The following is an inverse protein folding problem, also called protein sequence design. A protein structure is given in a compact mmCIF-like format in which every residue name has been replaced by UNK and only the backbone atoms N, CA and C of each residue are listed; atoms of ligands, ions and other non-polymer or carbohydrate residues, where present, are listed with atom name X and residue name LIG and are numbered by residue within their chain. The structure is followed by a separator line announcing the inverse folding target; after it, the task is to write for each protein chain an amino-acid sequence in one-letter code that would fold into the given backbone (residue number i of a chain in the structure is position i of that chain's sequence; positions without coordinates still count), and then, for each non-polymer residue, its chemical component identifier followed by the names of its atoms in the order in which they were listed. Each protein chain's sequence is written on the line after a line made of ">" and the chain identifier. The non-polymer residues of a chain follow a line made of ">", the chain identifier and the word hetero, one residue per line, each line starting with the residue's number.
data_IF_960193933631
#
_entry.id   IF_960193933631
#
_cell.length_a   1.000
_cell.length_b   1.000
_cell.length_c   1.000
_cell.angle_alpha   90.00
_cell.angle_beta   90.00
_cell.angle_gamma   90.00
#
_symmetry.space_group_name_H-M   'P 1'
#
loop_
_entity.id
_entity.type
_entity.pdbx_description
1 polymer ?
#
# COMPACT_ATOMS: atom_id res chain seq x y z
N UNK A 1 4.23 -3.95 -12.39
CA UNK A 1 3.11 -4.24 -12.09
C UNK A 1 2.27 -3.95 -13.26
N UNK A 2 1.62 -2.84 -13.77
CA UNK A 2 0.38 -2.83 -14.71
C UNK A 2 1.05 -2.96 -16.03
N UNK A 3 2.09 -3.03 -16.24
CA UNK A 3 3.08 -3.25 -17.88
C UNK A 3 2.47 -4.81 -17.91
N UNK A 4 2.97 -5.87 -16.41
CA UNK A 4 3.21 -7.28 -16.41
C UNK A 4 1.50 -7.35 -16.53
N UNK A 5 0.79 -7.03 -15.43
CA UNK A 5 -0.44 -7.48 -16.22
C UNK A 5 -1.18 -7.37 -17.72
N UNK A 6 -0.88 -5.69 -18.10
CA UNK A 6 -1.44 -5.65 -19.71
C UNK A 6 -1.13 -6.51 -20.82
N UNK A 7 0.43 -7.68 -20.53
CA UNK A 7 0.96 -8.37 -21.33
C UNK A 7 0.58 -9.93 -21.10
N UNK A 8 0.86 -9.61 -19.79
CA UNK A 8 0.35 -11.40 -19.47
C UNK A 8 -0.84 -11.88 -19.00
N UNK A 9 -1.34 -11.17 -17.82
CA UNK A 9 -2.79 -11.34 -17.46
C UNK A 9 -3.97 -12.46 -18.17
N UNK A 10 -4.22 -12.47 -19.32
CA UNK A 10 -4.75 -13.50 -20.68
C UNK A 10 -4.10 -14.54 -20.27
N UNK A 11 -3.06 -14.58 -20.57
CA UNK A 11 -1.59 -15.95 -21.04
C UNK A 11 -1.73 -16.58 -19.78
N UNK A 12 -1.29 -15.64 -18.92
CA UNK A 12 -1.37 -16.18 -17.29
C UNK A 12 -2.70 -17.42 -17.26
N UNK A 13 -4.30 -16.32 -17.04
CA UNK A 13 -5.01 -16.87 -16.93
C UNK A 13 -5.72 -18.28 -17.60
N UNK A 14 -5.20 -18.33 -18.88
CA UNK A 14 -5.22 -19.28 -19.63
C UNK A 14 -4.23 -20.75 -19.76
N UNK A 15 -3.05 -20.03 -19.21
CA UNK A 15 -2.51 -21.48 -18.70
C UNK A 15 -2.14 -21.76 -17.20
N UNK A 16 -3.39 -21.28 -16.72
CA UNK A 16 -3.24 -21.46 -15.09
C UNK A 16 -2.06 -21.15 -14.26
N UNK A 17 -1.21 -19.73 -14.71
CA UNK A 17 -0.09 -19.76 -14.20
C UNK A 17 -0.72 -18.59 -13.15
N UNK A 18 -0.52 -18.13 -12.10
CA UNK A 18 -0.76 -17.18 -11.10
C UNK A 18 0.42 -16.49 -10.60
N UNK A 19 0.48 -15.25 -11.22
CA UNK A 19 1.55 -14.43 -11.21
C UNK A 19 0.85 -13.24 -9.89
N UNK A 20 1.43 -12.57 -9.18
CA UNK A 20 1.45 -11.75 -7.90
C UNK A 20 2.23 -10.74 -7.58
N UNK A 21 1.84 -9.81 -7.96
CA UNK A 21 3.13 -8.38 -8.19
C UNK A 21 3.10 -7.94 -6.35
N UNK A 22 4.24 -7.08 -6.52
CA UNK A 22 4.61 -6.30 -5.32
C UNK A 22 4.60 -7.08 -3.74
N UNK A 23 4.69 -8.50 -3.51
CA UNK A 23 4.60 -8.79 -2.36
C UNK A 23 5.85 -8.59 -1.85
N UNK A 24 6.07 -7.09 -1.36
CA UNK A 24 7.20 -6.68 -0.42
C UNK A 24 6.58 -5.83 0.51
N UNK A 25 7.43 -4.97 1.31
CA UNK A 25 6.64 -3.77 2.10
C UNK A 25 6.23 -2.85 1.09
N UNK A 26 6.86 -2.32 -0.05
CA UNK A 26 6.10 -1.52 -0.81
C UNK A 26 4.67 -2.42 -1.05
N UNK A 27 3.98 -2.15 -0.72
CA UNK A 27 2.65 -2.91 -0.85
C UNK A 27 1.84 -3.52 -0.06
N UNK A 28 2.33 -4.44 0.61
CA UNK A 28 1.63 -5.67 1.28
C UNK A 28 1.03 -4.83 2.49
N UNK A 29 1.71 -4.06 3.57
CA UNK A 29 1.03 -3.81 4.92
C UNK A 29 0.58 -2.45 4.07
N UNK A 30 0.68 -1.96 3.19
CA UNK A 30 -0.31 -1.05 2.77
C UNK A 30 -2.07 -1.17 2.27
N UNK A 31 -1.60 -2.55 1.70
CA UNK A 31 -2.97 -3.56 1.32
C UNK A 31 -3.82 -3.98 2.02
N UNK A 32 -3.09 -5.02 2.64
CA UNK A 32 -3.51 -5.93 4.61
C UNK A 32 -3.71 -4.62 5.42
N UNK A 33 -3.07 -3.58 5.66
CA UNK A 33 -3.45 -3.30 6.68
C UNK A 33 -4.73 -2.46 6.30
N UNK A 34 -4.86 -1.62 4.65
CA UNK A 34 -6.32 -1.03 4.44
C UNK A 34 -7.72 -2.06 4.20
N UNK A 35 -7.22 -3.42 4.44
CA UNK A 35 -8.13 -4.33 4.78
C UNK A 35 -8.90 -4.79 6.02
N UNK A 36 -7.03 -4.72 6.69
CA UNK A 36 -7.43 -4.87 8.35
C UNK A 36 -8.39 -3.66 8.55
N UNK A 37 -8.26 -2.61 8.17
CA UNK A 37 -9.05 -1.03 8.52
C UNK A 37 -10.24 -1.02 8.35
N UNK A 38 -10.71 -1.56 6.90
CA UNK A 38 -11.81 -1.08 6.07
C UNK A 38 -12.54 -1.93 7.13
N UNK A 39 -12.42 -3.22 7.58
CA UNK A 39 -13.24 -4.44 8.26
C UNK A 39 -13.75 -4.21 9.84
N UNK A 40 -13.03 -2.98 9.91
CA UNK A 40 -13.22 -2.53 11.74
C UNK A 40 -14.33 -1.43 11.58
N UNK A 41 -14.92 -1.01 10.58
CA UNK A 41 -16.42 -0.32 9.60
C UNK A 41 -17.62 -1.58 10.33
N UNK A 42 -17.77 -1.61 11.31
CA UNK A 42 -19.02 -2.74 11.68
C UNK A 42 -20.11 -1.74 11.16
N UNK A 43 -21.01 -2.63 10.60
CA UNK A 43 -22.57 -1.80 10.18
C UNK A 43 -23.21 -1.22 11.27
N UNK A 44 -24.23 -0.04 11.24
CA UNK A 44 -24.05 0.93 9.83
C UNK A 44 -23.47 1.43 9.42
N UNK A 45 -21.67 1.97 10.40
CA UNK A 45 -21.09 2.75 9.86
C UNK A 45 -20.09 2.44 8.43
N UNK A 46 -19.88 3.50 7.67
CA UNK A 46 -19.00 3.06 6.70
C UNK A 46 -17.91 4.27 6.54
N UNK A 47 -16.55 4.08 5.61
CA UNK A 47 -15.94 5.33 5.40
C UNK A 47 -16.34 5.66 4.68
N UNK A 48 -15.37 6.94 4.28
CA UNK A 48 -15.50 7.65 3.08
C UNK A 48 -13.82 8.14 2.41
N UNK A 49 -12.99 8.46 3.90
CA UNK A 49 -11.51 8.15 3.15
C UNK A 49 -10.60 7.66 4.09
N UNK A 50 -9.39 6.53 3.75
CA UNK A 50 -8.60 6.37 4.47
C UNK A 50 -7.04 7.32 4.22
N UNK A 51 -7.03 7.77 5.27
CA UNK A 51 -5.17 8.40 5.06
C UNK A 51 -4.50 7.71 5.58
N UNK A 52 -3.45 6.85 5.21
CA UNK A 52 -2.47 6.32 5.50
C UNK A 52 -0.95 6.95 5.78
N UNK A 53 -0.23 6.75 6.98
CA UNK A 53 0.57 7.77 7.22
C UNK A 53 1.95 6.86 7.12
N UNK A 54 2.83 6.76 6.81
CA UNK A 54 4.77 5.63 6.54
C UNK A 54 5.48 6.71 7.82
N UNK A 55 5.60 5.58 8.88
CA UNK A 55 6.98 6.40 9.56
C UNK A 55 8.07 5.19 9.65
N UNK A 56 9.15 5.64 9.71
CA UNK A 56 10.02 4.98 10.25
C UNK A 56 10.77 5.26 10.97
N UNK A 57 11.21 4.61 12.14
CA UNK A 57 11.74 5.15 13.07
C UNK A 57 13.37 4.23 13.67
N UNK A 58 13.75 4.52 14.12
CA UNK A 58 15.31 3.92 14.46
C UNK A 58 16.02 5.05 15.58
N UNK A 59 16.75 4.93 16.22
CA UNK A 59 17.45 5.50 17.22
C UNK A 59 19.30 5.55 15.99
N UNK A 60 19.19 5.15 15.34
CA UNK A 60 20.58 5.95 14.02
C UNK A 60 19.77 6.16 13.00
N UNK A 61 20.44 6.85 12.17
CA UNK A 61 20.39 6.96 10.80
C UNK A 61 19.99 5.95 10.00
N UNK A 62 18.69 5.92 9.68
CA UNK A 62 18.32 5.58 9.14
C UNK A 62 18.89 5.56 7.05
N UNK A 63 18.85 4.48 6.58
CA UNK A 63 19.42 3.91 5.60
C UNK A 63 19.00 2.77 4.92
N UNK A 64 18.16 3.34 3.23
CA UNK A 64 17.15 2.57 2.75
C UNK A 64 18.30 1.56 1.85
N UNK A 65 17.56 0.84 1.32
CA UNK A 65 18.18 -0.16 -0.02
C UNK A 65 18.43 0.80 -0.87
N UNK A 66 19.77 0.58 -1.60
CA UNK A 66 19.94 1.37 -2.96
C UNK A 66 19.33 0.96 -4.30
N UNK A 67 18.82 -0.43 -4.53
CA UNK A 67 17.27 -0.59 -5.32
C UNK A 67 15.93 0.45 -5.41
N UNK A 68 16.13 0.74 -4.03
CA UNK A 68 14.37 1.39 -3.98
C UNK A 68 14.77 2.55 -4.60
N UNK A 69 16.27 3.21 -4.14
CA UNK A 69 16.30 4.61 -5.07
C UNK A 69 16.57 4.44 -6.22
N UNK A 70 17.44 3.65 -6.64
CA UNK A 70 17.20 3.41 -7.97
C UNK A 70 15.77 3.04 -9.37
N UNK A 71 14.81 2.13 -8.17
CA UNK A 71 13.84 1.84 -8.68
C UNK A 71 12.87 3.56 -9.11
N UNK A 72 13.19 3.99 -7.86
CA UNK A 72 12.22 5.40 -8.27
C UNK A 72 12.86 5.97 -9.08
N UNK A 73 14.24 6.34 -9.50
CA UNK A 73 14.94 6.75 -10.82
C UNK A 73 14.27 6.58 -12.15
N UNK A 74 14.57 5.35 -12.16
CA UNK A 74 13.59 4.28 -13.22
C UNK A 74 12.42 4.74 -13.33
N UNK A 75 11.39 4.97 -12.43
CA UNK A 75 10.61 5.14 -12.21
C UNK A 75 10.06 6.51 -12.84
N UNK A 76 10.23 7.36 -13.04
CA UNK A 76 10.64 8.85 -13.36
C UNK A 76 11.13 8.35 -15.15
N UNK A 77 11.88 7.96 -15.34
CA UNK A 77 12.47 7.86 -16.87
C UNK A 77 11.10 7.00 -18.05
N UNK A 78 10.94 6.11 -16.91
CA UNK A 78 9.24 5.44 -17.88
C UNK A 78 8.14 5.81 -17.14
N UNK A 79 7.84 6.84 -16.75
CA UNK A 79 6.22 7.25 -16.24
C UNK A 79 5.78 7.94 -17.65
N UNK A 80 6.23 8.11 -19.02
CA UNK A 80 5.63 8.92 -20.05
C UNK A 80 5.35 7.25 -20.44
N UNK A 81 5.90 6.28 -20.74
CA UNK A 81 5.30 4.63 -21.28
C UNK A 81 4.09 4.36 -20.36
N UNK A 82 4.15 4.68 -18.91
CA UNK A 82 3.55 3.90 -17.82
C UNK A 82 2.44 4.82 -18.22
N UNK A 83 2.09 6.43 -18.68
CA UNK A 83 0.99 7.46 -19.12
C UNK A 83 0.60 6.47 -20.09
N UNK A 84 1.11 6.44 -21.07
CA UNK A 84 0.56 6.10 -22.62
C UNK A 84 0.22 4.48 -22.64
N UNK A 85 0.40 3.57 -22.03
CA UNK A 85 -0.41 2.36 -20.95
C UNK A 85 -1.64 2.65 -20.37
N UNK A 86 -2.08 3.61 -19.69
CA UNK A 86 -2.60 3.36 -19.10
C UNK A 86 -4.09 4.56 -19.75
N UNK A 87 -3.31 5.23 -21.21
CA UNK A 87 -4.43 5.75 -21.93
C UNK A 87 -4.92 4.58 -23.06
N UNK A 88 -4.03 3.85 -22.88
CA UNK A 88 -4.31 2.41 -24.30
C UNK A 88 -5.84 1.76 -23.50
N UNK A 89 -5.73 1.56 -22.30
CA UNK A 89 -6.60 0.71 -21.81
C UNK A 89 -7.83 1.09 -21.39
N UNK A 90 -9.11 0.48 -21.38
CA UNK A 90 -9.82 0.25 -20.50
C UNK A 90 -9.85 1.17 -19.28
N UNK A 91 -10.97 1.78 -18.49
CA UNK A 91 -10.83 2.24 -17.25
C UNK A 91 -11.59 1.24 -16.53
N UNK A 92 -10.60 0.70 -15.41
CA UNK A 92 -10.78 -0.39 -14.32
C UNK A 92 -12.63 0.44 -13.71
N UNK A 93 -13.35 -0.44 -13.79
CA UNK A 93 -14.52 -0.13 -12.59
C UNK A 93 -14.12 0.82 -11.29
N UNK A 94 -14.58 1.25 -10.74
CA UNK A 94 -14.70 1.97 -9.55
C UNK A 94 -15.54 2.00 -8.68
N UNK A 95 -15.19 2.03 -7.49
CA UNK A 95 -15.95 1.06 -5.78
C UNK A 95 -16.77 2.32 -5.93
N UNK A 96 -18.14 1.90 -5.57
CA UNK A 96 -19.07 3.52 -5.33
C UNK A 96 -18.64 3.25 -3.33
N UNK A 97 -18.24 4.86 -3.54
CA UNK A 97 -17.75 5.49 -2.24
C UNK A 97 -18.52 6.44 -1.75
N UNK A 98 -18.94 6.06 -0.40
CA UNK A 98 -19.83 7.13 -0.19
C UNK A 98 -19.51 8.48 0.38
N UNK A 99 -20.48 9.31 -0.32
CA UNK A 99 -19.91 10.96 -0.25
C UNK A 99 -18.89 11.65 -0.78
N UNK A 100 -18.41 12.86 -1.13
CA UNK A 100 -17.60 13.38 -1.89
C UNK A 100 -16.46 12.36 -1.38
N UNK A 101 -15.32 12.76 -2.41
CA UNK A 101 -13.93 12.27 -1.99
C UNK A 101 -13.39 13.96 -1.41
N UNK A 102 -12.03 13.29 0.01
CA UNK A 102 -11.65 14.20 0.63
C UNK A 102 -11.01 15.14 -0.46
N UNK A 103 -11.17 17.07 0.31
CA UNK A 103 -10.49 17.68 -0.56
C UNK A 103 -8.84 17.64 -0.36
N UNK A 104 -7.95 17.82 -1.40
CA UNK A 104 -7.18 17.88 -2.16
C UNK A 104 -6.15 18.38 -0.56
N UNK A 105 -5.76 17.81 0.34
CA UNK A 105 -4.65 18.82 1.05
C UNK A 105 -3.37 19.05 1.03
N UNK A 106 -2.84 19.69 1.64
CA UNK A 106 -1.34 20.45 1.41
C UNK A 106 -0.40 19.52 0.84
N UNK A 107 0.48 19.94 0.30
CA UNK A 107 1.81 18.77 0.02
C UNK A 107 2.19 18.64 1.34
N UNK A 108 2.29 19.16 2.10
CA UNK A 108 2.80 19.25 3.41
C UNK A 108 2.00 19.74 4.47
N UNK A 109 1.99 19.02 5.65
CA UNK A 109 0.77 19.22 6.69
C UNK A 109 1.44 18.59 8.03
N UNK A 110 1.55 19.17 9.07
CA UNK A 110 1.46 18.57 10.02
C UNK A 110 0.09 18.12 10.97
N UNK A 111 0.17 16.48 11.14
CA UNK A 111 -0.89 15.70 11.51
C UNK A 111 -0.95 15.93 12.93
N UNK A 112 -2.33 16.51 13.68
CA UNK A 112 -2.30 16.68 14.85
C UNK A 112 -2.65 16.02 15.77
N UNK A 113 -3.32 14.29 15.22
CA UNK A 113 -3.47 13.02 15.79
C UNK A 113 -2.14 12.37 16.27
N UNK A 114 -1.45 12.20 15.74
CA UNK A 114 -0.44 11.92 15.34
C UNK A 114 0.73 12.38 15.82
N UNK A 115 1.23 13.76 15.65
CA UNK A 115 1.95 14.63 16.28
C UNK A 115 2.73 14.84 14.99
N UNK A 116 2.96 14.36 14.05
CA UNK A 116 3.90 13.97 13.05
C UNK A 116 3.71 14.96 11.63
N UNK A 117 5.07 15.17 11.22
CA UNK A 117 4.58 16.26 9.85
C UNK A 117 4.36 14.94 8.80
N UNK A 118 3.89 15.44 7.94
CA UNK A 118 3.85 14.61 6.59
C UNK A 118 3.82 15.32 5.12
N UNK A 119 4.56 14.42 3.99
CA UNK A 119 4.17 14.85 2.73
C UNK A 119 3.92 13.96 1.58
N UNK A 120 2.85 13.89 0.94
CA UNK A 120 2.39 13.52 -0.36
C UNK A 120 3.60 13.43 -1.05
N UNK A 121 3.82 11.84 -1.61
CA UNK A 121 4.73 11.70 -2.42
C UNK A 121 3.81 10.35 -3.41
N UNK A 122 4.40 10.58 -4.36
CA UNK A 122 4.11 9.44 -5.18
C UNK A 122 4.43 8.07 -4.63
N UNK A 123 3.53 6.99 -4.72
CA UNK A 123 3.33 5.96 -3.82
C UNK A 123 2.93 4.95 -4.97
N UNK A 124 3.11 3.16 -4.69
CA UNK A 124 3.03 2.11 -5.55
C UNK A 124 1.66 1.73 -4.60
N UNK A 125 1.90 1.87 -3.43
CA UNK A 125 0.48 1.59 -2.28
C UNK A 125 -0.58 2.45 -2.24
N UNK A 126 -0.64 3.15 -2.92
CA UNK A 126 -2.24 3.62 -3.48
C UNK A 126 -2.56 2.98 -4.71
N UNK A 127 -1.12 2.64 -5.81
CA UNK A 127 -1.70 2.23 -7.20
C UNK A 127 -2.25 0.49 -6.95
N UNK A 128 -1.47 0.22 -5.95
CA UNK A 128 -2.17 -1.66 -5.26
C UNK A 128 -3.42 -1.51 -4.68
N UNK A 129 -3.45 -0.47 -3.92
CA UNK A 129 -5.08 -0.69 -2.93
C UNK A 129 -6.10 -0.18 -3.76
N UNK A 130 -5.98 0.74 -4.93
CA UNK A 130 -6.87 0.93 -5.84
C UNK A 130 -7.29 -0.21 -6.93
N UNK A 131 -6.19 -0.92 -6.75
CA UNK A 131 -6.51 -2.20 -8.03
C UNK A 131 -6.61 -3.41 -7.23
N UNK A 132 -6.88 -3.50 -6.00
CA UNK A 132 -7.45 -4.46 -5.27
C UNK A 132 -9.01 -4.07 -5.59
N UNK A 133 -9.12 -2.82 -4.61
CA UNK A 133 -11.04 -2.16 -4.79
C UNK A 133 -11.64 -2.36 -6.07
N UNK A 134 -10.72 -2.08 -7.36
CA UNK A 134 -11.56 -2.58 -8.77
C UNK A 134 -11.10 -3.97 -8.90
N UNK A 135 -10.45 -4.65 -8.80
CA UNK A 135 -10.61 -5.65 -8.40
C UNK A 135 -12.01 -6.70 -7.69
N UNK A 136 -12.20 -5.65 -7.08
CA UNK A 136 -13.37 -6.80 -5.67
C UNK A 136 -14.63 -6.08 -5.87
N UNK A 137 -14.49 -4.65 -6.96
CA UNK A 137 -15.81 -3.67 -7.45
C UNK A 137 -16.27 -5.11 -8.78
N UNK A 138 -15.11 -5.74 -9.63
CA UNK A 138 -15.30 -6.62 -10.39
C UNK A 138 -15.95 -7.88 -10.10
N UNK A 139 -15.08 -8.68 -9.00
CA UNK A 139 -15.43 -9.67 -8.30
C UNK A 139 -15.34 -9.42 -7.08
N UNK A 140 -17.29 -9.33 -6.73
CA UNK A 140 -17.84 -9.05 -4.97
C UNK A 140 -17.66 -10.29 -4.29
N UNK A 141 -17.64 -11.23 -4.53
CA UNK A 141 -17.49 -11.99 -4.02
C UNK A 141 -15.70 -12.90 -4.04
N UNK A 142 -14.80 -11.66 -4.07
CA UNK A 142 -13.51 -11.96 -4.10
C UNK A 142 -13.34 -12.74 -5.61
N UNK A 143 -12.07 -13.60 -6.25
CA UNK A 143 -11.69 -14.45 -6.90
C UNK A 143 -11.65 -15.61 -6.19
N UNK A 144 -12.39 -16.53 -6.77
CA UNK A 144 -12.85 -17.84 -6.74
C UNK A 144 -11.50 -18.67 -6.86
N UNK A 145 -11.00 -19.58 -6.17
CA UNK A 145 -10.50 -20.73 -5.95
C UNK A 145 -9.81 -21.82 -7.03
N UNK A 146 -9.48 -22.35 -7.51
CA UNK A 146 -9.32 -23.33 -8.36
C UNK A 146 -10.28 -25.00 -8.13
N UNK A 147 -9.64 -25.00 -6.72
CA UNK A 147 -10.56 -26.62 -6.13
C UNK A 147 -11.11 -25.82 -4.69
N UNK A 148 -11.54 -24.87 -4.39
CA UNK A 148 -11.80 -24.40 -2.95
C UNK A 148 -13.02 -25.01 -2.30
N UNK A 149 -13.08 -25.47 -0.97
CA UNK A 149 -13.94 -26.35 -0.46
C UNK A 149 -15.07 -25.15 -0.41
N UNK A 150 -16.26 -25.44 0.23
CA UNK A 150 -17.70 -24.95 0.03
C UNK A 150 -16.85 -23.88 1.71
N UNK A 151 -16.44 -24.09 2.39
CA UNK A 151 -16.02 -23.48 3.86
C UNK A 151 -15.46 -22.49 3.46
N UNK A 152 -14.68 -22.37 2.55
CA UNK A 152 -13.34 -21.30 2.41
C UNK A 152 -14.33 -20.60 0.78
N UNK A 153 -14.94 -21.11 0.06
CA UNK A 153 -15.96 -19.64 -0.79
C UNK A 153 -16.70 -18.90 0.10
N UNK A 154 -17.36 -19.81 0.96
CA UNK A 154 -18.58 -18.65 2.88
C UNK A 154 -17.76 -17.95 3.01
N UNK A 155 -16.44 -18.19 3.91
CA UNK A 155 -15.32 -17.70 4.07
C UNK A 155 -14.86 -16.09 2.97
N UNK A 156 -14.36 -16.74 2.07
CA UNK A 156 -14.25 -15.99 1.05
C UNK A 156 -15.25 -14.88 0.68
N UNK A 157 -16.38 -15.08 0.47
CA UNK A 157 -17.54 -14.18 0.54
C UNK A 157 -17.92 -13.16 1.77
N UNK A 158 -17.78 -14.02 2.83
CA UNK A 158 -17.98 -13.09 3.87
C UNK A 158 -16.90 -12.15 4.41
N UNK A 159 -15.59 -12.76 3.78
CA UNK A 159 -14.25 -11.63 3.84
C UNK A 159 -14.69 -10.45 3.32
N UNK A 160 -14.83 -10.58 2.10
CA UNK A 160 -15.33 -9.21 0.36
C UNK A 160 -16.56 -8.79 1.30
N UNK A 161 -17.17 -9.26 1.73
CA UNK A 161 -18.56 -8.46 2.10
C UNK A 161 -18.31 -7.50 3.30
N UNK A 162 -17.36 -7.51 3.96
CA UNK A 162 -16.78 -6.99 5.48
C UNK A 162 -15.96 -6.15 4.71
N UNK A 163 -15.53 -6.12 3.73
CA UNK A 163 -14.63 -4.82 3.25
C UNK A 163 -15.17 -3.46 2.97
N UNK A 164 -15.34 -2.54 3.05
CA UNK A 164 -15.99 -1.71 3.11
C UNK A 164 -14.61 -0.61 1.85
N UNK A 165 -14.96 -0.25 0.83
CA UNK A 165 -13.99 0.72 -0.26
C UNK A 165 -14.40 1.90 0.37
N UNK A 166 -13.02 2.99 0.44
CA UNK A 166 -13.03 4.44 0.91
C UNK A 166 -11.70 4.82 -0.02
N UNK A 167 -12.06 6.37 -0.24
CA UNK A 167 -10.79 6.92 -1.05
C UNK A 167 -9.42 6.77 -0.08
N UNK A 168 -8.85 5.93 -0.97
CA UNK A 168 -7.41 5.84 0.08
C UNK A 168 -6.11 6.65 -0.32
N UNK A 169 -5.13 7.09 0.01
CA UNK A 169 -4.23 8.01 0.35
C UNK A 169 -2.91 7.26 1.12
N UNK A 170 -1.72 7.97 0.81
CA UNK A 170 -0.59 7.39 1.40
C UNK A 170 0.31 8.66 1.44
N UNK A 171 0.82 9.14 2.54
CA UNK A 171 1.96 9.83 2.91
C UNK A 171 3.14 9.29 3.85
N UNK A 172 3.96 10.04 3.62
CA UNK A 172 5.77 9.55 4.36
C UNK A 172 5.06 10.42 5.30
N UNK A 173 5.64 10.31 6.92
CA UNK A 173 6.05 11.53 7.88
C UNK A 173 7.46 11.29 8.22
N UNK A 174 7.50 12.53 9.16
CA UNK A 174 8.69 12.51 9.83
C UNK A 174 8.27 12.99 11.29
N UNK A 175 8.84 12.62 12.24
CA UNK A 175 8.87 13.80 13.75
C UNK A 175 9.39 14.94 13.34
N UNK A 176 11.01 15.28 11.96
CA UNK A 176 10.33 17.16 11.99
C UNK A 176 10.62 17.39 10.71
N UNK A 177 10.31 18.59 10.58
CA UNK A 177 10.72 19.00 9.36
C UNK A 177 11.25 19.25 8.49
N UNK A 178 12.62 19.05 9.85
CA UNK A 178 14.10 18.61 8.51
C UNK A 178 13.17 17.75 7.61
N UNK A 179 13.50 16.12 8.54
CA UNK A 179 13.17 15.42 7.47
C UNK A 179 12.26 15.33 6.37
N UNK A 180 11.50 16.43 6.68
CA UNK A 180 10.42 16.32 5.60
C UNK A 180 11.31 17.14 4.50
N UNK A 181 11.60 18.46 4.49
CA UNK A 181 12.81 18.96 3.90
C UNK A 181 13.54 18.16 3.20
N UNK A 182 14.29 17.21 3.60
CA UNK A 182 15.04 16.36 2.57
C UNK A 182 13.94 14.93 1.90
N UNK A 183 13.20 14.76 2.45
CA UNK A 183 12.10 14.12 1.16
C UNK A 183 11.90 14.91 -0.25
N UNK A 184 11.69 16.17 0.49
CA UNK A 184 11.33 16.95 -0.96
C UNK A 184 12.40 17.38 -1.79
N UNK A 185 14.35 17.55 -1.23
CA UNK A 185 15.24 17.65 -1.60
C UNK A 185 15.68 16.35 -3.03
N UNK A 186 15.44 15.20 -2.12
CA UNK A 186 15.46 13.49 -2.19
C UNK A 186 14.78 13.89 -3.76
N UNK A 187 13.27 14.07 -3.58
CA UNK A 187 12.13 13.91 -4.24
C UNK A 187 12.33 15.00 -5.73
N UNK A 188 12.77 16.40 -5.67
CA UNK A 188 13.10 17.33 -6.50
C UNK A 188 14.36 16.81 -7.19
N UNK A 189 15.64 16.01 -6.95
CA UNK A 189 16.70 15.76 -7.44
C UNK A 189 16.25 14.99 -8.02
N UNK A 190 15.75 13.41 -7.88
CA UNK A 190 15.47 12.53 -8.64
C UNK A 190 13.92 12.70 -10.02
N UNK A 191 13.22 13.60 -9.81
CA UNK A 191 12.33 14.32 -10.50
C UNK A 191 12.76 15.06 -11.86
N UNK A 192 13.91 16.09 -11.33
CA UNK A 192 14.54 16.91 -12.54
C UNK A 192 15.73 16.06 -13.02
N UNK A 193 16.43 15.21 -12.54
CA UNK A 193 17.44 14.34 -13.03
C UNK A 193 17.23 13.69 -13.60
N UNK A 194 16.22 12.69 -12.82
CA UNK A 194 16.01 11.07 -13.52
C UNK A 194 14.86 11.37 -14.98
N UNK A 195 14.87 12.37 -15.76
CA UNK A 195 14.09 12.46 -16.92
C UNK A 195 15.02 11.89 -18.21
N UNK A 196 16.18 12.26 -18.05
CA UNK A 196 17.39 12.16 -18.89
C UNK A 196 18.55 11.13 -18.88
N UNK A 197 19.29 10.57 -19.37
CA UNK A 197 20.34 9.70 -19.34
C UNK A 197 21.34 10.32 -18.40
N UNK A 198 21.93 11.60 -18.80
CA UNK A 198 23.28 12.13 -17.77
C UNK A 198 22.94 12.12 -16.23
N UNK A 199 21.31 12.73 -15.79
CA UNK A 199 21.00 13.34 -14.91
C UNK A 199 20.58 11.59 -14.30
N UNK A 200 20.04 10.79 -14.57
CA UNK A 200 20.09 9.45 -14.37
C UNK A 200 21.67 8.39 -13.64
N UNK A 201 22.30 8.45 -14.49
CA UNK A 201 23.58 8.24 -14.40
C UNK A 201 24.42 9.17 -13.07
N UNK A 202 24.19 10.42 -13.37
CA UNK A 202 24.92 11.18 -11.84
C UNK A 202 23.95 10.56 -10.32
N UNK A 203 22.90 10.58 -10.37
CA UNK A 203 21.92 10.36 -9.23
C UNK A 203 21.99 9.18 -8.83
N UNK A 204 22.39 7.71 -10.04
CA UNK A 204 22.95 6.68 -9.73
C UNK A 204 24.57 6.58 -9.09
N UNK A 205 25.29 7.49 -9.81
CA UNK A 205 26.78 7.62 -9.17
C UNK A 205 26.74 7.57 -7.80
N UNK A 206 26.62 9.37 -7.71
CA UNK A 206 25.58 9.70 -6.39
C UNK A 206 25.09 9.30 -5.43
N UNK A 207 24.49 8.42 -4.79
CA UNK A 207 23.17 8.54 -4.33
C UNK A 207 23.10 8.79 -3.32
N UNK A 208 23.95 8.98 -2.01
CA UNK A 208 24.40 9.04 -0.97
C UNK A 208 23.94 10.99 -0.64
N UNK A 209 24.45 11.66 -1.89
CA UNK A 209 24.63 13.21 -2.27
C UNK A 209 23.23 13.60 -2.55
N UNK A 210 22.41 12.80 -3.64
CA UNK A 210 21.11 13.24 -4.24
C UNK A 210 19.90 12.54 -3.07
N UNK A 211 19.89 11.84 -2.17
CA UNK A 211 19.38 11.87 -1.03
C UNK A 211 19.39 12.07 0.39
N UNK A 212 20.60 13.11 0.52
CA UNK A 212 20.64 13.83 1.46
C UNK A 212 21.02 12.41 2.60
N UNK A 213 21.85 11.46 2.14
CA UNK A 213 22.53 10.20 2.92
C UNK A 213 20.99 9.32 3.42
N UNK A 214 20.27 9.08 2.67
CA UNK A 214 19.23 8.46 2.86
C UNK A 214 19.49 6.64 2.00
N UNK A 215 20.09 6.93 1.10
CA UNK A 215 20.58 5.93 0.43
C UNK A 215 21.83 5.90 -0.09
N UNK A 216 22.65 4.82 0.08
CA UNK A 216 24.14 4.16 -0.40
C UNK A 216 24.23 2.85 -1.08
N UNK A 217 25.53 3.00 -1.86
CA UNK A 217 25.65 1.42 -2.44
C UNK A 217 25.87 0.63 -1.92
N UNK A 218 26.59 0.98 -0.61
CA UNK A 218 26.96 -0.39 0.31
C UNK A 218 25.53 -0.86 1.45
N UNK A 219 23.96 0.02 1.14
CA UNK A 219 23.04 -0.37 2.07
C UNK A 219 23.45 0.30 3.40
N UNK A 220 22.53 -0.02 4.09
CA UNK A 220 22.63 0.37 6.04
C UNK A 220 23.57 -0.71 6.49
N UNK A 221 23.85 -0.75 7.35
CA UNK A 221 24.94 -1.41 8.40
C UNK A 221 23.90 -2.61 9.09
N UNK A 222 24.40 -3.66 10.08
CA UNK A 222 23.12 -4.79 10.73
C UNK A 222 22.93 -3.81 11.82
N UNK A 223 23.62 -2.94 12.52
CA UNK A 223 23.15 -1.98 13.23
C UNK A 223 21.95 -1.09 13.35
N UNK A 224 22.19 -0.59 12.24
CA UNK A 224 21.05 0.33 10.96
C UNK A 224 19.93 -0.51 10.69
N UNK A 225 19.98 -1.62 10.70
CA UNK A 225 18.51 -2.61 10.32
C UNK A 225 18.00 -2.94 11.01
N UNK A 226 18.85 -3.41 12.81
CA UNK A 226 18.67 -4.05 13.65
C UNK A 226 17.65 -3.30 14.61
N UNK A 227 18.13 -1.53 14.76
CA UNK A 227 17.47 -1.09 15.29
C UNK A 227 16.53 0.42 14.74
N UNK A 228 16.23 -0.25 13.38
CA UNK A 228 14.78 0.58 12.95
C UNK A 228 13.67 -0.06 12.69
N UNK A 229 12.44 0.39 12.57
CA UNK A 229 11.11 -0.21 12.68
C UNK A 229 10.21 0.98 11.91
N UNK A 230 9.14 -0.18 11.70
CA UNK A 230 8.41 1.31 11.09
C UNK A 230 6.54 1.04 11.60
N UNK A 231 5.47 2.05 11.40
CA UNK A 231 4.68 2.29 11.78
C UNK A 231 3.98 2.68 10.49
N UNK A 232 2.84 2.04 10.44
CA UNK A 232 2.19 2.55 9.00
C UNK A 232 0.73 2.79 9.80
N UNK A 233 0.14 3.71 10.10
CA UNK A 233 -1.42 4.59 10.75
C UNK A 233 -2.07 4.48 9.73
N UNK A 234 -3.41 4.26 9.50
CA UNK A 234 -4.42 4.27 8.89
C UNK A 234 -5.59 5.11 9.74
N UNK A 235 -5.76 6.21 9.47
CA UNK A 235 -7.06 7.41 10.07
C UNK A 235 -7.99 7.32 8.92
N UNK A 236 -8.65 6.67 9.26
CA UNK A 236 -10.18 6.25 8.49
C UNK A 236 -11.18 7.54 8.86
N UNK A 237 -11.94 8.39 8.35
CA UNK A 237 -13.01 8.97 8.04
C UNK A 237 -14.30 8.86 7.34
N UNK A 238 -15.50 8.63 8.32
CA UNK A 238 -16.77 8.09 7.31
C UNK A 238 -17.92 8.87 8.63
N UNK A 239 -18.78 7.93 8.25
CA UNK A 239 -19.85 7.84 8.99
C UNK A 239 -20.45 6.99 10.19
N UNK A 240 -21.28 7.67 10.84
CA UNK A 240 -21.41 6.36 12.35
C UNK A 240 -22.99 5.48 11.38
N UNK A 241 -23.55 6.00 10.74
CA UNK A 241 -24.62 5.26 9.76
C UNK A 241 -24.75 5.56 8.39
N UNK A 242 -24.76 5.00 7.27
CA UNK A 242 -25.20 4.97 6.32
C UNK A 242 -25.70 5.91 5.48
N UNK A 243 -27.29 5.78 6.66
CA UNK A 243 -27.82 6.59 5.78
C UNK A 243 -27.76 7.99 6.33
N UNK A 244 -26.71 8.48 6.78
CA UNK A 244 -26.64 10.07 6.81
C UNK A 244 -25.56 10.54 5.41
N UNK A 245 -25.02 9.74 4.79
CA UNK A 245 -24.32 9.93 3.59
C UNK A 245 -24.85 10.43 2.59
N UNK A 246 -26.12 11.01 2.35
CA UNK A 246 -26.36 11.53 1.09
C UNK A 246 -26.53 13.02 1.36
N UNK A 247 -26.60 13.37 2.54
CA UNK A 247 -26.97 15.14 2.24
C UNK A 247 -25.50 15.66 2.00
N UNK A 248 -25.86 16.46 0.62
CA UNK A 248 -24.65 17.34 0.28
C UNK A 248 -24.34 18.20 1.12
N UNK A 249 -22.64 17.90 1.97
CA UNK A 249 -22.44 18.82 2.86
C UNK A 249 -22.05 18.22 4.20
N UNK A 250 -22.78 17.27 4.66
CA UNK A 250 -22.32 16.37 6.23
C UNK A 250 -20.93 16.29 5.85
N UNK A 251 -20.38 16.53 6.89
CA UNK A 251 -19.22 16.34 7.92
C UNK A 251 -18.75 14.88 8.01
N UNK A 252 -18.04 14.17 7.72
CA UNK A 252 -17.93 12.59 8.63
C UNK A 252 -17.90 13.08 10.24
N UNK A 253 -18.52 11.59 11.01
CA UNK A 253 -18.96 11.86 12.00
C UNK A 253 -18.10 10.70 12.99
N UNK A 254 -17.61 10.49 12.29
CA UNK A 254 -16.75 8.97 13.37
C UNK A 254 -15.49 8.58 12.60
N UNK A 255 -14.54 8.44 13.37
CA UNK A 255 -12.99 8.31 13.02
C UNK A 255 -12.79 7.14 13.51
N UNK A 256 -11.98 6.28 12.68
CA UNK A 256 -11.57 4.78 13.38
C UNK A 256 -10.18 4.84 13.14
N UNK A 257 -8.96 4.69 13.89
CA UNK A 257 -7.57 4.43 13.92
C UNK A 257 -6.77 2.86 14.06
N UNK A 258 -6.19 2.58 12.65
CA UNK A 258 -5.74 1.15 12.85
C UNK A 258 -4.09 1.61 12.50
N UNK A 259 -3.50 0.75 12.73
CA UNK A 259 -2.22 0.68 12.84
C UNK A 259 -1.36 -0.69 12.34
N UNK A 260 -0.41 -0.89 11.33
CA UNK A 260 0.01 -1.84 10.74
C UNK A 260 1.73 -1.44 11.24
N UNK A 261 2.73 -1.93 12.18
CA UNK A 261 3.81 -1.92 12.45
C UNK A 261 4.89 -3.52 12.47
N UNK A 262 6.37 -2.90 12.41
CA UNK A 262 7.27 -3.81 12.34
C UNK A 262 8.67 -3.72 12.39
N UNK A 263 9.49 -4.58 12.15
CA UNK A 263 10.84 -4.49 11.99
C UNK A 263 11.21 -3.60 10.70
N UNK A 264 12.71 -3.57 10.48
CA UNK A 264 13.21 -2.58 8.98
C UNK A 264 12.64 -3.42 8.29
N UNK A 265 12.36 -1.98 7.34
CA UNK A 265 11.00 -2.41 6.04
C UNK A 265 12.03 -3.33 4.69
N UNK A 266 12.95 -2.88 4.67
CA UNK A 266 14.13 -3.74 3.29
C UNK A 266 14.69 -4.96 3.35
N UNK A 267 15.18 -5.52 4.60
CA UNK A 267 16.01 -6.33 5.07
C UNK A 267 15.17 -7.33 6.07
N UNK A 268 14.22 -6.55 6.76
CA UNK A 268 13.51 -7.97 7.76
C UNK A 268 12.29 -7.65 7.08
N UNK A 269 11.48 -7.11 7.29
CA UNK A 269 9.67 -7.05 6.89
C UNK A 269 9.51 -7.50 5.61
N UNK A 270 10.44 -7.23 4.04
CA UNK A 270 10.41 -7.45 2.65
C UNK A 270 10.37 -8.46 2.89
N UNK A 271 11.59 -9.62 3.49
CA UNK A 271 11.76 -10.99 3.36
C UNK A 271 10.82 -11.89 3.86
N UNK A 272 10.52 -11.50 4.99
CA UNK A 272 8.98 -12.12 6.15
C UNK A 272 7.71 -11.94 4.95
N UNK A 273 7.63 -10.91 4.65
CA UNK A 273 6.53 -10.67 4.13
C UNK A 273 6.33 -11.80 2.58
N UNK A 274 7.19 -11.72 1.58
CA UNK A 274 7.46 -12.43 0.44
C UNK A 274 7.58 -13.36 0.84
N UNK A 275 8.46 -14.55 1.80
CA UNK A 275 8.04 -15.70 2.38
C UNK A 275 6.81 -16.19 2.60
N UNK A 276 5.81 -15.23 3.39
CA UNK A 276 5.23 -15.72 4.04
C UNK A 276 3.90 -15.74 3.07
N UNK A 277 3.94 -14.83 1.77
CA UNK A 277 3.12 -15.39 0.72
C UNK A 277 3.30 -16.29 -0.19
N UNK A 278 4.44 -16.68 -0.09
CA UNK A 278 4.89 -17.97 -0.79
C UNK A 278 4.62 -19.32 -0.18
N UNK A 279 4.38 -19.06 1.38
CA UNK A 279 4.36 -19.97 1.69
C UNK A 279 2.68 -20.24 1.76
N UNK A 280 1.71 -19.44 1.61
CA UNK A 280 0.62 -19.78 1.64
C UNK A 280 0.18 -20.05 -0.34
N UNK A 281 0.88 -19.56 -1.02
CA UNK A 281 0.66 -19.85 -2.25
C UNK A 281 1.04 -21.25 -2.50
N UNK A 282 1.97 -22.14 -1.68
CA UNK A 282 2.31 -23.50 -1.69
C UNK A 282 1.40 -24.04 -0.86
N UNK A 283 1.16 -23.49 0.24
CA UNK A 283 -0.23 -24.30 1.42
C UNK A 283 -1.46 -24.30 0.71
N UNK A 284 -1.88 -23.60 0.56
CA UNK A 284 -3.58 -23.20 0.17
C UNK A 284 -3.35 -23.46 -1.45
N UNK A 285 -2.99 -23.33 -2.11
CA UNK A 285 -2.93 -23.58 -4.03
C UNK A 285 -4.50 -23.65 -4.14
N UNK A 286 -4.97 -24.72 -4.01
CA UNK A 286 -6.14 -24.82 -4.26
C UNK A 286 -7.87 -23.85 -3.91
N UNK A 287 -7.01 -22.92 -2.98
CA UNK A 287 -7.69 -21.85 -2.61
C UNK A 287 -7.93 -20.81 -3.16
N UNK A 288 -6.66 -20.53 -4.10
CA UNK A 288 -6.84 -19.17 -4.49
C UNK A 288 -7.06 -19.48 -6.43
N UNK A 289 -6.70 -18.17 -6.80
CA UNK A 289 -7.50 -18.01 -8.15
C UNK A 289 -6.39 -18.85 -9.06
N UNK A 290 -7.16 -19.48 -10.15
CA UNK A 290 -6.33 -20.53 -11.22
C UNK A 290 -5.30 -20.10 -11.39
N UNK A 291 -5.56 -18.81 -12.36
CA UNK A 291 -4.84 -18.07 -13.24
C UNK A 291 -4.97 -16.62 -13.18
N UNK A 292 -3.82 -15.61 -13.56
CA UNK A 292 -3.80 -14.25 -14.32
C UNK A 292 -2.60 -13.70 -13.04
N UNK A 293 -2.65 -12.51 -13.35
CA UNK A 293 -1.67 -11.29 -12.94
C UNK A 293 -2.81 -10.24 -11.62
N UNK A 294 -2.21 -10.48 -10.37
CA UNK A 294 -3.33 -9.88 -9.46
C UNK A 294 -2.18 -9.42 -8.56
N UNK A 295 -3.06 -8.63 -7.93
CA UNK A 295 -2.41 -7.77 -6.21
C UNK A 295 -2.15 -8.33 -5.28
N UNK A 296 -1.10 -8.63 -4.29
CA UNK A 296 -1.50 -9.34 -3.20
C UNK A 296 -2.85 -9.21 -2.31
N UNK A 297 -3.61 -8.10 -2.12
CA UNK A 297 -4.38 -8.02 -1.21
C UNK A 297 -5.72 -8.73 -1.80
N UNK A 298 -6.06 -8.97 -3.41
CA UNK A 298 -6.86 -9.50 -3.96
C UNK A 298 -6.82 -10.86 -3.95
N UNK A 299 -5.77 -11.89 -3.47
CA UNK A 299 -5.19 -12.82 -3.88
C UNK A 299 -5.63 -13.53 -2.27
N UNK A 300 -4.62 -12.83 -1.19
CA UNK A 300 -4.27 -13.38 -0.20
C UNK A 300 -5.56 -12.73 0.84
N UNK A 301 -5.89 -12.06 0.64
CA UNK A 301 -7.01 -11.12 1.32
C UNK A 301 -7.87 -11.82 2.72
N UNK A 302 -8.46 -13.33 1.75
CA UNK A 302 -9.20 -14.25 2.59
C UNK A 302 -8.19 -15.27 3.35
N UNK A 303 -6.98 -15.45 3.05
CA UNK A 303 -6.24 -16.75 3.57
C UNK A 303 -6.15 -16.32 5.18
N UNK A 304 -4.66 -17.06 5.41
CA UNK A 304 -4.34 -17.02 7.18
C UNK A 304 -3.15 -15.57 6.91
N UNK A 305 -2.91 -15.05 5.65
CA UNK A 305 -2.00 -14.14 4.96
C UNK A 305 -1.74 -13.21 6.68
N UNK A 306 -2.36 -12.78 7.54
CA UNK A 306 -2.46 -11.78 8.38
C UNK A 306 -2.34 -12.32 9.81
N UNK A 307 -2.46 -13.32 9.54
CA UNK A 307 -2.03 -13.74 11.02
C UNK A 307 -0.87 -14.64 11.00
N UNK A 308 -0.15 -14.84 9.76
CA UNK A 308 1.03 -15.63 9.46
C UNK A 308 1.98 -14.44 9.54
N UNK A 309 2.23 -13.15 9.11
CA UNK A 309 2.57 -11.86 9.36
C UNK A 309 2.60 -11.89 10.66
N UNK A 310 1.79 -11.93 11.50
CA UNK A 310 1.35 -11.88 13.18
C UNK A 310 2.15 -12.28 13.81
N UNK A 311 2.45 -13.90 13.50
CA UNK A 311 3.35 -14.78 14.26
C UNK A 311 5.19 -14.46 13.41
N UNK A 312 5.11 -13.66 13.05
CA UNK A 312 6.46 -13.40 12.40
C UNK A 312 7.24 -11.83 12.51
N UNK A 313 6.65 -11.13 13.44
CA UNK A 313 7.08 -10.10 13.93
C UNK A 313 5.80 -8.65 12.90
N UNK A 314 5.22 -8.63 12.23
CA UNK A 314 4.68 -7.47 12.24
C UNK A 314 3.05 -7.87 13.08
N UNK A 315 2.73 -6.60 13.15
CA UNK A 315 1.44 -6.14 14.09
C UNK A 315 0.28 -5.63 13.00
N UNK A 316 -0.72 -5.74 13.60
CA UNK A 316 -2.30 -5.41 13.39
C UNK A 316 -2.82 -5.05 14.28
N UNK A 317 -2.87 -3.50 14.56
CA UNK A 317 -3.78 -2.85 16.13
C UNK A 317 -4.75 -1.61 15.44
N UNK A 318 -5.92 -2.29 16.40
CA UNK A 318 -6.92 -1.13 16.36
C UNK A 318 -6.57 0.02 17.64
N UNK A 319 -6.69 1.04 17.30
CA UNK A 319 -5.69 2.01 18.21
C UNK A 319 -6.73 2.89 18.32
N UNK A 320 -7.83 3.36 17.81
CA UNK A 320 -9.07 3.94 18.40
C UNK A 320 -10.13 3.93 17.44
N UNK A 321 -11.28 4.59 18.38
CA UNK A 321 -12.65 4.30 17.73
C UNK A 321 -13.22 5.73 18.47
N UNK A 322 -12.97 6.60 17.51
CA UNK A 322 -14.13 7.96 17.98
C UNK A 322 -15.32 8.70 17.22
N UNK A 323 -16.76 8.92 17.84
CA UNK A 323 -17.46 10.07 17.57
C UNK A 323 -16.92 11.51 17.74
N UNK A 324 -16.74 12.24 16.31
CA UNK A 324 -16.20 13.52 16.00
C UNK A 324 -17.54 14.35 16.24
#
# INVERSE_FOLDING_TARGET
>A
MERVEAEFHDAAAKNGSLIISACGFDSIPAELGFLFHSRQWAPPSVPVSVQAYVSLESDKKIVGNFGTFESAVLGVANASELQALRRSRPRRPRPNIPGPPPPKGSLVEHDKTLGLWAIKLPSADTVVVKRTLSTVTEHPEGLPGVEESADFAEHRKNFWSSVKPAHFGVKLTSKSLLGIVQFIFTGLCIGLLGGFSFGRSLLLKFPSFFSAGWFRKSGPTEEQVSSASFKMWFVGHGYSDAARTPERGSKPDREIITRVSGPEIGYITTPIVLVQCALVLLSQRCNLPKGGVYTPGSVFGPTDIQQRLQENGLSFDLVSTRTL
#
